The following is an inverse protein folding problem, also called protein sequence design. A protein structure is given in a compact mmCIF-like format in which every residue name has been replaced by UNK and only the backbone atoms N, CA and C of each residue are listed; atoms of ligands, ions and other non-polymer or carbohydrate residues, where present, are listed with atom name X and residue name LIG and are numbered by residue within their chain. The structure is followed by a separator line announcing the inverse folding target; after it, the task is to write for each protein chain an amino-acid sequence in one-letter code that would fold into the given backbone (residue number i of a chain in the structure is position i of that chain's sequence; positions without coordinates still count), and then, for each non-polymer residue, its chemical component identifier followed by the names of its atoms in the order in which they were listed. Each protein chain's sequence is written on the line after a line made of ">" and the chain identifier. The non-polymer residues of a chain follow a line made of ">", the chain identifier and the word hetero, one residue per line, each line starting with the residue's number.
data_IF_914094657521
#
_entry.id   IF_914094657521
#
_cell.length_a   1.000
_cell.length_b   1.000
_cell.length_c   1.000
_cell.angle_alpha   90.00
_cell.angle_beta   90.00
_cell.angle_gamma   90.00
#
_symmetry.space_group_name_H-M   'P 1'
#
loop_
_entity.id
_entity.type
_entity.pdbx_description
1 polymer ?
#
# COMPACT_ATOMS: atom_id res chain seq x y z
N UNK A 1 -77.46 23.95 28.19
CA UNK A 1 -78.12 24.21 27.52
C UNK A 1 -77.54 25.08 26.80
N UNK A 2 -76.79 24.43 25.73
CA UNK A 2 -76.22 24.88 24.59
C UNK A 2 -76.43 24.43 23.60
N UNK A 3 -76.90 25.38 22.42
CA UNK A 3 -76.68 24.80 20.98
C UNK A 3 -75.70 25.57 19.98
N UNK A 4 -74.98 25.24 19.37
CA UNK A 4 -74.56 25.40 17.41
C UNK A 4 -73.84 26.47 17.32
N UNK A 5 -73.02 26.40 16.55
CA UNK A 5 -72.65 25.64 15.36
C UNK A 5 -71.26 26.19 14.81
N UNK A 6 -70.05 25.84 14.63
CA UNK A 6 -69.55 25.62 13.14
C UNK A 6 -69.13 26.71 12.44
N UNK A 7 -67.45 27.43 12.12
CA UNK A 7 -67.00 26.47 11.57
C UNK A 7 -65.29 27.60 11.73
N UNK A 8 -64.71 26.31 11.20
CA UNK A 8 -62.70 26.71 10.61
C UNK A 8 -62.14 27.37 11.17
N UNK A 9 -60.59 26.82 10.89
CA UNK A 9 -59.37 27.01 11.47
C UNK A 9 -59.05 26.37 12.67
N UNK A 10 -57.80 25.26 12.65
CA UNK A 10 -56.90 25.33 13.83
C UNK A 10 -56.41 26.63 13.88
N UNK A 11 -55.74 26.62 15.52
CA UNK A 11 -54.45 26.26 16.10
C UNK A 11 -53.62 27.77 15.94
N UNK A 12 -53.31 28.47 17.13
CA UNK A 12 -52.27 29.00 17.16
C UNK A 12 -51.67 27.86 17.49
N UNK A 13 -49.88 27.98 16.41
CA UNK A 13 -48.67 27.60 17.05
C UNK A 13 -47.92 28.67 15.89
N UNK A 14 -47.34 29.74 16.46
CA UNK A 14 -46.24 30.54 15.96
C UNK A 14 -45.00 29.34 15.39
N UNK A 15 -44.91 29.02 14.35
CA UNK A 15 -43.83 28.40 14.02
C UNK A 15 -43.21 29.60 12.93
N UNK A 16 -41.75 30.30 13.25
CA UNK A 16 -41.29 30.70 12.54
C UNK A 16 -41.00 30.22 11.02
N UNK A 17 -41.36 30.92 10.17
CA UNK A 17 -40.77 29.99 8.71
C UNK A 17 -39.32 29.90 8.31
N UNK A 18 -39.62 28.73 8.19
CA UNK A 18 -37.98 28.38 7.83
C UNK A 18 -37.62 29.61 6.59
N UNK A 19 -36.34 30.48 7.38
CA UNK A 19 -35.51 31.65 6.87
C UNK A 19 -34.45 30.65 5.63
N UNK A 20 -34.33 31.00 4.33
CA UNK A 20 -33.17 30.23 3.44
C UNK A 20 -31.96 30.84 4.03
N UNK A 21 -31.46 29.17 4.28
CA UNK A 21 -30.16 29.67 5.09
C UNK A 21 -29.21 30.31 4.41
N UNK A 22 -29.04 31.80 5.47
CA UNK A 22 -27.83 32.37 4.67
C UNK A 22 -26.76 32.31 5.86
N UNK A 23 -26.50 31.38 5.57
CA UNK A 23 -25.28 30.86 6.60
C UNK A 23 -24.36 30.10 5.52
N UNK A 24 -23.77 30.72 4.32
CA UNK A 24 -22.44 30.13 3.94
C UNK A 24 -22.10 31.40 2.61
N UNK A 25 -21.64 32.18 3.36
CA UNK A 25 -21.16 33.76 2.62
C UNK A 25 -20.37 34.51 3.40
N UNK A 26 -19.10 34.40 3.09
CA UNK A 26 -18.42 35.17 3.88
C UNK A 26 -16.87 35.26 4.02
N UNK A 27 -16.60 33.18 3.83
CA UNK A 27 -15.26 33.12 4.27
C UNK A 27 -14.59 32.54 3.24
N UNK A 28 -15.26 32.14 1.72
CA UNK A 28 -14.63 31.22 1.15
C UNK A 28 -14.15 32.64 -0.24
N UNK A 29 -14.70 33.98 -0.29
CA UNK A 29 -13.76 34.39 -0.86
C UNK A 29 -12.83 36.18 0.04
N UNK A 30 -12.59 35.31 0.96
CA UNK A 30 -11.37 36.15 1.84
C UNK A 30 -10.41 36.04 0.99
N UNK A 31 -9.59 35.38 0.23
CA UNK A 31 -8.41 34.88 -0.20
C UNK A 31 -8.45 34.93 -1.48
N UNK A 32 -9.29 35.51 -2.47
CA UNK A 32 -9.55 35.04 -3.43
C UNK A 32 -9.19 36.31 -4.43
N UNK A 33 -8.64 36.27 -5.46
CA UNK A 33 -8.23 37.70 -6.35
C UNK A 33 -9.89 38.12 -6.81
N UNK A 34 -10.68 37.00 -7.50
CA UNK A 34 -11.93 37.82 -8.37
C UNK A 34 -12.84 36.42 -8.19
N UNK A 35 -14.27 37.14 -6.99
CA UNK A 35 -15.21 36.33 -6.96
C UNK A 35 -16.88 36.70 -7.59
N UNK A 36 -17.41 35.21 -7.80
CA UNK A 36 -18.73 35.52 -8.14
C UNK A 36 -18.90 34.94 -7.32
N UNK A 37 -20.98 35.69 -7.14
CA UNK A 37 -21.73 35.34 -6.01
C UNK A 37 -22.14 33.57 -6.11
N UNK A 38 -22.24 33.28 -7.35
CA UNK A 38 -22.52 32.23 -7.83
C UNK A 38 -21.97 30.98 -7.94
N UNK A 39 -20.54 31.49 -8.51
CA UNK A 39 -19.55 30.20 -8.62
C UNK A 39 -18.51 30.86 -7.46
N UNK A 40 -18.48 31.19 -6.39
CA UNK A 40 -17.66 31.37 -5.40
C UNK A 40 -16.40 32.02 -6.12
N UNK A 41 -15.11 31.79 -5.73
CA UNK A 41 -13.72 32.06 -5.86
C UNK A 41 -13.38 31.54 -7.92
N UNK A 42 -12.56 32.75 -8.88
CA UNK A 42 -13.31 32.51 -9.69
C UNK A 42 -11.19 32.25 -10.18
N UNK A 43 -10.66 33.28 -9.60
CA UNK A 43 -8.97 33.15 -9.82
C UNK A 43 -8.13 33.67 -8.43
N UNK A 44 -7.86 32.33 -8.10
CA UNK A 44 -7.09 32.72 -6.87
C UNK A 44 -5.42 33.26 -7.42
N UNK A 45 -4.51 33.55 -5.67
CA UNK A 45 -3.58 33.96 -5.67
C UNK A 45 -2.33 32.91 -6.48
N UNK A 46 -0.91 33.49 -6.88
CA UNK A 46 -0.43 32.29 -7.49
C UNK A 46 0.31 31.39 -6.51
N UNK A 47 0.06 31.58 -4.72
CA UNK A 47 0.72 30.59 -4.27
C UNK A 47 -0.71 30.07 -3.65
N UNK A 48 -1.97 29.63 -4.27
CA UNK A 48 -3.37 29.02 -3.76
C UNK A 48 -3.50 28.38 -5.15
N UNK A 49 -3.96 26.80 -5.05
CA UNK A 49 -4.64 26.17 -6.17
C UNK A 49 -6.51 26.68 -5.81
N UNK A 50 -6.86 26.73 -7.30
CA UNK A 50 -8.21 26.57 -7.11
C UNK A 50 -8.58 25.43 -7.38
N UNK A 51 -9.59 25.35 -6.11
CA UNK A 51 -10.45 23.86 -6.05
C UNK A 51 -11.68 24.32 -7.00
N UNK A 52 -12.30 23.26 -7.33
CA UNK A 52 -14.13 23.47 -7.76
C UNK A 52 -14.79 22.33 -7.69
N UNK A 53 -15.50 22.93 -7.01
CA UNK A 53 -16.40 21.84 -5.96
C UNK A 53 -17.79 21.33 -6.92
N UNK A 54 -17.87 20.83 -7.46
CA UNK A 54 -19.41 20.10 -8.08
C UNK A 54 -20.07 20.35 -6.90
N UNK A 55 -21.89 20.43 -7.49
CA UNK A 55 -23.10 20.18 -6.60
C UNK A 55 -23.63 20.56 -7.45
N UNK A 56 -24.58 19.29 -7.80
CA UNK A 56 -25.22 19.38 -8.85
C UNK A 56 -24.49 19.79 -10.02
N UNK A 57 -25.60 20.73 -10.50
CA UNK A 57 -25.52 21.79 -12.23
C UNK A 57 -24.23 22.98 -11.47
N UNK A 58 -24.37 23.47 -10.26
CA UNK A 58 -23.16 24.37 -10.17
C UNK A 58 -21.73 23.61 -9.91
N UNK A 59 -21.06 24.86 -9.97
CA UNK A 59 -19.55 24.40 -9.68
C UNK A 59 -19.08 25.99 -8.67
N UNK A 60 -18.42 25.67 -7.44
CA UNK A 60 -18.18 26.75 -6.63
C UNK A 60 -16.56 26.56 -5.93
N UNK A 61 -16.10 27.27 -6.69
CA UNK A 61 -14.55 27.67 -6.59
C UNK A 61 -14.16 27.76 -5.13
N UNK A 62 -12.96 27.50 -4.84
CA UNK A 62 -12.53 27.68 -3.82
C UNK A 62 -11.00 27.75 -3.31
N UNK A 63 -10.13 28.85 -3.08
CA UNK A 63 -8.15 28.77 -2.67
C UNK A 63 -8.65 27.74 -1.59
N UNK A 64 -7.24 26.68 -1.49
CA UNK A 64 -6.89 26.47 -1.23
C UNK A 64 -5.34 26.39 -1.14
N UNK A 65 -4.79 26.05 -0.26
CA UNK A 65 -2.92 25.61 0.61
C UNK A 65 -2.78 24.63 -0.56
N UNK A 66 -3.14 23.35 0.14
CA UNK A 66 -3.38 22.32 -0.30
C UNK A 66 -4.21 21.72 -1.15
N UNK A 67 -4.40 20.77 -1.90
CA UNK A 67 -5.22 20.09 -2.44
C UNK A 67 -5.67 18.65 -1.46
N UNK A 68 -7.60 18.69 -1.75
CA UNK A 68 -8.16 17.76 -0.94
C UNK A 68 -7.47 16.00 -1.31
N UNK A 69 -7.99 14.98 -0.73
CA UNK A 69 -7.51 13.72 -0.72
C UNK A 69 -8.72 13.52 -2.42
N UNK A 70 -7.76 12.69 -3.13
CA UNK A 70 -8.08 12.34 -4.62
C UNK A 70 -8.33 13.67 -5.38
N UNK A 71 -7.16 14.66 -5.68
CA UNK A 71 -6.92 15.60 -6.14
C UNK A 71 -5.70 15.73 -5.99
N UNK A 72 -4.61 16.25 -7.06
CA UNK A 72 -3.40 16.31 -7.26
C UNK A 72 -3.33 18.14 -7.57
N UNK A 73 -1.81 18.70 -7.08
CA UNK A 73 -1.98 20.19 -7.35
C UNK A 73 -0.79 20.03 -8.67
N UNK A 74 -2.00 20.61 -9.53
CA UNK A 74 -1.45 21.09 -10.92
C UNK A 74 -0.82 22.36 -11.36
N UNK A 75 0.15 22.74 -11.54
CA UNK A 75 0.84 24.63 -11.87
C UNK A 75 0.45 24.75 -12.83
N UNK A 76 -0.17 25.31 -13.46
CA UNK A 76 -0.74 25.96 -14.93
C UNK A 76 0.57 27.21 -14.87
N UNK A 77 0.58 27.30 -16.46
CA UNK A 77 0.66 28.75 -16.88
C UNK A 77 0.18 29.76 -16.24
N UNK A 78 -1.40 29.60 -16.55
CA UNK A 78 -2.20 30.50 -15.90
C UNK A 78 -2.35 30.95 -14.59
N UNK A 79 -2.65 29.75 -13.62
CA UNK A 79 -2.80 29.70 -12.37
C UNK A 79 -3.11 28.38 -12.13
N UNK A 80 -2.82 27.98 -10.38
CA UNK A 80 -2.78 26.78 -10.22
C UNK A 80 -3.96 26.54 -9.60
N UNK A 81 -4.25 24.93 -10.02
CA UNK A 81 -5.53 24.16 -9.83
C UNK A 81 -5.52 22.69 -9.76
N UNK A 82 -6.43 22.18 -8.43
CA UNK A 82 -6.54 21.09 -8.52
C UNK A 82 -7.44 20.32 -8.89
N UNK A 83 -6.20 18.98 -9.46
CA UNK A 83 -7.04 18.33 -10.60
C UNK A 83 -7.47 17.14 -10.08
N UNK A 84 -8.56 16.43 -10.58
CA UNK A 84 -9.16 14.68 -9.66
C UNK A 84 -8.15 14.07 -10.57
N UNK A 85 -7.13 13.31 -9.36
CA UNK A 85 -6.63 12.11 -9.87
C UNK A 85 -7.56 11.03 -10.68
N UNK A 86 -6.66 10.38 -11.63
CA UNK A 86 -7.48 9.32 -12.58
C UNK A 86 -7.62 8.10 -11.94
N UNK A 87 -7.13 7.36 -10.87
CA UNK A 87 -7.50 6.57 -10.14
C UNK A 87 -8.51 7.18 -9.10
N UNK A 88 -9.46 6.19 -8.71
CA UNK A 88 -10.54 6.49 -7.63
C UNK A 88 -10.30 6.07 -6.27
N UNK A 89 -9.25 4.72 -6.68
CA UNK A 89 -8.06 4.17 -5.36
C UNK A 89 -7.08 4.78 -4.87
N UNK A 90 -6.83 5.94 -5.17
CA UNK A 90 -6.19 6.81 -5.10
C UNK A 90 -6.14 8.04 -4.07
N UNK A 91 -5.63 8.04 -2.97
CA UNK A 91 -5.86 9.24 -1.98
C UNK A 91 -4.84 10.48 -2.19
N UNK A 92 -3.87 10.26 -2.29
CA UNK A 92 -2.78 11.54 -3.05
C UNK A 92 -2.11 10.95 -4.58
N UNK A 93 -2.21 11.89 -5.61
CA UNK A 93 -1.31 11.23 -6.54
C UNK A 93 -0.12 12.72 -6.77
N UNK A 94 1.06 12.47 -7.51
CA UNK A 94 1.50 13.71 -8.32
C UNK A 94 1.00 14.13 -9.47
N UNK A 95 0.77 12.94 -10.32
CA UNK A 95 -0.04 13.48 -11.29
C UNK A 95 -1.18 12.89 -11.75
N UNK A 96 -1.59 13.08 -12.79
CA UNK A 96 -3.12 12.25 -13.39
C UNK A 96 -3.06 10.99 -13.38
N UNK A 97 -1.73 10.36 -13.96
CA UNK A 97 -1.04 8.92 -14.09
C UNK A 97 -0.94 8.06 -12.46
N UNK A 98 0.21 9.51 -11.94
CA UNK A 98 1.26 8.54 -10.96
C UNK A 98 0.74 8.73 -9.55
N UNK A 99 0.24 7.89 -9.13
CA UNK A 99 -0.27 7.78 -7.35
C UNK A 99 0.83 7.88 -6.47
N UNK A 100 0.86 8.51 -5.38
CA UNK A 100 1.93 8.61 -4.20
C UNK A 100 1.24 8.09 -3.11
N UNK A 101 -0.38 7.75 -2.96
CA UNK A 101 -0.49 7.16 -1.48
C UNK A 101 -1.92 6.61 -2.02
N UNK A 102 -1.94 5.26 -1.83
CA UNK A 102 -3.12 4.76 -2.09
C UNK A 102 -4.41 4.60 -0.87
N UNK A 103 -5.77 5.00 -1.42
CA UNK A 103 -6.73 4.01 0.03
C UNK A 103 -6.09 3.10 0.12
N UNK A 104 -6.65 3.03 1.76
CA UNK A 104 -6.68 1.77 2.93
C UNK A 104 -7.43 0.53 1.71
N UNK A 105 -6.72 -0.58 2.06
CA UNK A 105 -6.85 -2.06 1.11
C UNK A 105 -6.80 -2.25 -0.10
N UNK A 106 -5.96 -0.61 -0.84
CA UNK A 106 -5.04 -1.23 -2.29
C UNK A 106 -3.31 -1.07 -1.60
N UNK A 107 -2.68 -1.58 -2.86
CA UNK A 107 -1.19 -1.67 -2.84
C UNK A 107 -0.44 -0.95 -3.78
N UNK A 108 0.08 0.07 -3.62
CA UNK A 108 0.81 1.18 -4.55
C UNK A 108 1.63 0.20 -4.96
N UNK A 109 1.67 0.16 -6.31
CA UNK A 109 2.86 -0.47 -7.37
C UNK A 109 2.90 0.60 -8.69
N UNK A 110 4.21 0.78 -8.88
CA UNK A 110 4.97 1.60 -10.37
C UNK A 110 3.98 2.68 -10.23
N UNK A 111 3.19 3.39 -9.09
CA UNK A 111 2.21 4.78 -9.12
C UNK A 111 1.00 4.21 -9.46
N UNK A 112 0.42 3.09 -9.36
CA UNK A 112 -0.87 2.57 -9.51
C UNK A 112 -1.85 2.19 -8.03
N UNK A 113 -2.43 1.91 -7.96
CA UNK A 113 -2.76 1.18 -6.61
C UNK A 113 -4.03 0.33 -7.51
N UNK A 114 -3.57 -1.17 -6.84
CA UNK A 114 -4.28 -2.01 -6.82
C UNK A 114 -4.76 -3.24 -5.67
N UNK A 115 -5.49 -4.00 -5.88
CA UNK A 115 -6.27 -4.67 -4.62
C UNK A 115 -5.44 -5.78 -4.78
N UNK A 116 -4.45 -6.29 -5.37
CA UNK A 116 -3.51 -7.23 -5.44
C UNK A 116 -2.57 -6.90 -6.23
N UNK A 117 -1.40 -7.37 -5.66
CA UNK A 117 -0.11 -7.13 -6.09
C UNK A 117 0.03 -8.38 -7.27
N UNK A 118 0.86 -7.92 -8.51
CA UNK A 118 0.93 -8.59 -9.73
C UNK A 118 1.85 -9.83 -9.50
N UNK A 119 2.13 -10.86 -10.55
CA UNK A 119 3.08 -12.08 -10.50
C UNK A 119 4.57 -12.00 -10.14
N UNK A 120 4.83 -11.84 -9.10
CA UNK A 120 6.77 -11.80 -9.55
C UNK A 120 7.03 -10.37 -8.06
N UNK A 121 5.68 -9.65 -7.72
CA UNK A 121 5.80 -8.86 -6.69
C UNK A 121 5.29 -9.23 -5.12
N UNK A 122 5.64 -8.87 -4.74
CA UNK A 122 5.16 -9.12 -3.07
C UNK A 122 4.58 -8.24 -2.29
N UNK A 123 3.51 -8.14 -1.44
CA UNK A 123 2.68 -6.81 -0.59
C UNK A 123 3.37 -6.55 0.58
N UNK A 124 4.01 -5.44 0.60
CA UNK A 124 5.10 -5.16 2.03
C UNK A 124 4.26 -3.69 2.78
N UNK A 125 3.76 -3.81 3.41
CA UNK A 125 2.63 -2.71 4.03
C UNK A 125 1.63 -2.31 2.53
N UNK A 126 2.16 -1.26 2.47
CA UNK A 126 0.83 -0.53 1.57
C UNK A 126 1.77 -0.81 0.00
N UNK A 127 2.70 -1.43 -0.63
CA UNK A 127 3.71 -1.09 -1.24
C UNK A 127 3.73 -2.58 -1.80
N UNK A 128 3.77 -2.39 -3.23
CA UNK A 128 3.85 -4.06 -3.78
C UNK A 128 5.20 -3.96 -4.42
N UNK A 129 6.61 -4.94 -3.82
CA UNK A 129 7.88 -4.36 -4.20
C UNK A 129 8.51 -5.53 -5.58
N UNK A 130 9.08 -4.97 -6.23
CA UNK A 130 9.52 -5.88 -7.33
C UNK A 130 10.81 -6.84 -6.70
N UNK A 131 11.64 -6.64 -5.63
CA UNK A 131 12.52 -7.26 -4.90
C UNK A 131 12.57 -7.52 -3.79
N UNK A 132 12.98 -9.02 -3.60
CA UNK A 132 13.17 -9.69 -2.12
C UNK A 132 14.42 -9.37 -1.38
N UNK A 133 15.26 -8.76 -2.51
CA UNK A 133 16.72 -8.03 -2.23
C UNK A 133 16.64 -7.42 -0.75
N UNK A 134 15.65 -6.45 -0.08
CA UNK A 134 15.60 -5.57 0.84
C UNK A 134 14.69 -6.41 2.37
N UNK A 135 14.46 -7.75 2.33
CA UNK A 135 14.01 -8.21 3.18
C UNK A 135 15.59 -8.55 4.43
N UNK A 136 15.64 -8.82 5.49
CA UNK A 136 16.84 -8.94 5.89
C UNK A 136 16.67 -11.00 5.82
N UNK A 137 17.55 -11.10 5.13
CA UNK A 137 18.24 -12.27 4.65
C UNK A 137 18.49 -13.15 6.12
N UNK A 138 17.78 -13.84 6.67
CA UNK A 138 18.05 -14.66 7.58
C UNK A 138 19.56 -15.18 7.20
N UNK A 139 20.17 -16.04 8.67
CA UNK A 139 21.69 -16.06 8.30
C UNK A 139 21.82 -17.24 7.32
N UNK A 140 23.06 -17.41 6.85
CA UNK A 140 23.25 -18.95 6.18
C UNK A 140 22.91 -19.79 6.89
N UNK A 141 22.20 -21.24 6.57
CA UNK A 141 22.39 -22.33 6.53
C UNK A 141 23.80 -22.80 6.94
N UNK A 142 24.07 -23.88 7.79
CA UNK A 142 25.47 -24.73 7.07
C UNK A 142 25.61 -25.00 6.19
N UNK A 143 26.78 -25.15 5.70
CA UNK A 143 27.30 -25.82 4.61
C UNK A 143 26.75 -27.40 4.55
N UNK A 144 26.04 -27.97 3.23
CA UNK A 144 25.99 -29.07 2.87
C UNK A 144 27.13 -30.09 3.18
N UNK A 145 27.27 -31.22 3.12
CA UNK A 145 28.26 -32.67 2.48
C UNK A 145 28.64 -32.23 1.59
N UNK A 146 29.81 -32.26 1.88
CA UNK A 146 30.54 -32.10 0.09
C UNK A 146 30.28 -33.74 -0.77
N UNK A 147 30.00 -33.23 -1.64
CA UNK A 147 29.22 -34.59 -2.93
C UNK A 147 29.63 -33.97 -4.57
N UNK A 148 29.54 -35.22 -5.26
CA UNK A 148 29.78 -34.59 -6.57
C UNK A 148 28.08 -34.84 -6.91
N UNK A 149 28.09 -34.29 -8.28
CA UNK A 149 26.76 -34.23 -9.23
C UNK A 149 26.33 -35.50 -9.11
N UNK A 150 27.23 -36.64 -9.07
CA UNK A 150 26.50 -38.22 -8.81
C UNK A 150 26.26 -38.60 -7.80
N UNK A 151 26.26 -37.86 -6.59
CA UNK A 151 26.10 -37.99 -5.57
C UNK A 151 27.07 -38.69 -4.11
N UNK A 152 28.54 -38.95 -4.70
CA UNK A 152 29.28 -39.82 -4.07
C UNK A 152 30.22 -38.39 -3.19
N UNK A 153 30.31 -38.53 -2.20
CA UNK A 153 30.65 -38.14 -0.69
C UNK A 153 32.57 -38.27 -0.75
N UNK A 154 33.22 -39.66 -1.74
CA UNK A 154 34.46 -39.59 -1.54
C UNK A 154 35.05 -40.57 -2.42
N UNK A 155 36.37 -40.69 -2.42
CA UNK A 155 36.94 -40.65 -3.58
C UNK A 155 37.66 -40.59 -5.18
N UNK A 156 36.97 -39.05 -4.68
CA UNK A 156 37.62 -37.92 -5.77
C UNK A 156 38.21 -36.90 -4.49
N UNK A 157 38.84 -36.01 -5.42
CA UNK A 157 40.10 -34.77 -4.67
C UNK A 157 39.05 -33.31 -4.89
N UNK A 158 37.95 -33.36 -5.34
CA UNK A 158 37.49 -32.35 -5.16
C UNK A 158 35.78 -32.59 -5.33
N UNK A 159 34.62 -31.88 -4.62
CA UNK A 159 33.27 -32.01 -4.70
C UNK A 159 32.30 -30.76 -5.23
N UNK A 160 31.30 -30.66 -4.52
CA UNK A 160 30.53 -29.27 -4.51
C UNK A 160 29.39 -29.37 -3.18
N UNK A 161 29.59 -28.32 -2.17
CA UNK A 161 28.62 -28.20 -1.08
C UNK A 161 27.94 -26.70 -1.51
N UNK A 162 26.78 -26.83 -1.05
CA UNK A 162 25.91 -25.56 -1.19
C UNK A 162 25.24 -25.74 0.31
N UNK A 163 25.02 -24.17 0.66
CA UNK A 163 24.53 -23.40 1.79
C UNK A 163 23.20 -23.27 0.98
N UNK A 164 22.25 -22.58 2.06
CA UNK A 164 20.98 -21.80 1.32
C UNK A 164 20.23 -20.44 2.48
N UNK A 165 20.38 -19.51 2.10
CA UNK A 165 19.62 -18.44 3.12
C UNK A 165 17.95 -17.98 2.62
N UNK A 166 17.30 -17.85 3.49
CA UNK A 166 15.67 -17.41 3.50
C UNK A 166 15.40 -16.89 4.25
N UNK A 167 14.05 -16.29 4.19
CA UNK A 167 13.18 -15.35 5.15
C UNK A 167 12.75 -17.18 5.74
N UNK A 168 13.09 -16.82 7.38
CA UNK A 168 12.34 -18.03 8.38
C UNK A 168 11.24 -16.95 8.81
N UNK A 169 10.21 -17.16 8.01
CA UNK A 169 8.60 -16.86 8.51
C UNK A 169 7.68 -18.05 8.37
N UNK A 170 7.11 -18.60 9.30
CA UNK A 170 5.84 -20.03 9.77
C UNK A 170 4.70 -19.26 9.54
N UNK A 171 4.32 -18.34 8.41
CA UNK A 171 2.97 -18.03 7.69
C UNK A 171 3.02 -18.28 6.30
N UNK A 172 2.46 -19.43 6.09
CA UNK A 172 2.20 -20.16 4.30
C UNK A 172 2.87 -19.31 3.16
N UNK A 173 3.50 -20.16 2.64
CA UNK A 173 4.13 -18.89 1.08
C UNK A 173 5.56 -18.78 1.32
N UNK A 174 6.23 -19.43 1.14
CA UNK A 174 7.53 -19.04 0.79
C UNK A 174 7.24 -17.91 0.00
N UNK A 175 7.68 -16.66 0.21
CA UNK A 175 7.69 -15.51 -0.32
C UNK A 175 8.62 -14.73 -1.02
N UNK A 176 9.74 -15.21 -1.12
CA UNK A 176 10.90 -14.83 -1.40
C UNK A 176 12.03 -16.10 -1.96
N UNK A 177 12.76 -16.22 -3.18
CA UNK A 177 13.51 -17.23 -3.93
C UNK A 177 14.74 -17.66 -2.84
N UNK A 178 15.01 -18.94 -2.23
CA UNK A 178 15.75 -19.45 -1.94
C UNK A 178 17.13 -19.00 -1.99
N UNK A 179 17.85 -18.45 -1.71
CA UNK A 179 19.14 -18.15 -2.18
C UNK A 179 20.15 -19.38 -1.84
N UNK A 180 20.31 -19.86 -2.62
CA UNK A 180 21.59 -21.25 -2.45
C UNK A 180 23.04 -20.66 -3.40
N UNK A 181 23.92 -20.85 -2.50
CA UNK A 181 25.26 -20.65 -3.06
C UNK A 181 25.86 -21.88 -2.85
N UNK A 182 26.99 -22.43 -4.06
CA UNK A 182 27.46 -23.41 -4.37
C UNK A 182 29.12 -22.71 -4.31
N UNK A 183 30.28 -23.64 -3.92
CA UNK A 183 31.52 -23.59 -3.42
C UNK A 183 32.31 -24.83 -3.75
N UNK A 184 33.51 -25.22 -4.36
CA UNK A 184 34.15 -26.43 -4.05
C UNK A 184 34.29 -26.73 -3.04
N UNK A 185 34.34 -28.01 -2.33
CA UNK A 185 35.12 -28.40 -1.47
C UNK A 185 35.94 -29.51 -1.61
N UNK A 186 37.00 -30.11 -0.78
CA UNK A 186 38.14 -30.97 -0.89
C UNK A 186 37.40 -32.64 -0.37
N UNK A 187 37.54 -33.24 -1.35
CA UNK A 187 37.02 -34.41 -0.95
C UNK A 187 37.95 -35.69 -0.03
N UNK A 188 37.69 -36.79 1.10
CA UNK A 188 38.30 -37.36 0.88
C UNK A 188 38.72 -38.60 -0.14
N UNK A 189 40.01 -38.47 -0.20
CA UNK A 189 40.36 -39.57 -1.62
C UNK A 189 40.29 -40.85 -1.18
N UNK A 190 40.05 -41.29 0.14
CA UNK A 190 39.47 -42.39 0.67
C UNK A 190 38.54 -42.70 1.16
N UNK A 191 37.85 -43.47 0.66
CA UNK A 191 36.12 -44.00 1.12
C UNK A 191 36.67 -44.78 2.09
N UNK A 192 36.24 -44.82 3.52
CA UNK A 192 36.03 -45.38 4.40
C UNK A 192 34.97 -46.96 3.67
N UNK A 193 35.82 -48.19 4.37
CA UNK A 193 35.21 -49.41 4.02
C UNK A 193 34.20 -48.94 4.65
N UNK A 194 32.47 -49.67 3.85
CA UNK A 194 31.32 -49.56 4.89
C UNK A 194 31.92 -50.50 5.65
N UNK A 195 31.74 -49.95 7.05
CA UNK A 195 31.85 -50.95 8.50
C UNK A 195 30.90 -51.45 8.33
N UNK A 196 30.45 -52.71 8.15
CA UNK A 196 29.32 -53.52 9.28
C UNK A 196 29.35 -53.38 10.43
N UNK A 197 28.15 -52.88 11.00
CA UNK A 197 27.62 -52.45 12.01
C UNK A 197 28.75 -53.43 13.04
N UNK A 198 29.35 -53.19 13.63
CA UNK A 198 30.24 -53.96 14.85
C UNK A 198 29.14 -53.46 16.15
N UNK A 199 28.87 -54.79 16.27
CA UNK A 199 27.69 -54.98 17.50
C UNK A 199 29.35 -55.31 18.85
N UNK A 200 28.94 -54.13 19.19
CA UNK A 200 29.61 -54.14 20.58
C UNK A 200 28.90 -54.41 21.49
N UNK A 201 28.98 -55.56 22.24
CA UNK A 201 28.17 -56.41 23.02
C UNK A 201 28.43 -55.32 24.52
N UNK A 202 27.40 -54.95 24.91
CA UNK A 202 27.42 -54.35 26.43
C UNK A 202 26.88 -55.84 27.05
N UNK A 203 27.98 -55.88 27.48
CA UNK A 203 27.89 -57.41 28.25
C UNK A 203 27.93 -56.46 30.10
N UNK A 204 26.65 -56.43 30.64
CA UNK A 204 26.18 -56.41 32.12
C UNK A 204 26.92 -55.08 32.63
N UNK A 205 25.98 -55.27 33.54
CA UNK A 205 24.46 -55.48 34.47
C UNK A 205 24.58 -54.75 35.82
N UNK A 206 23.26 -54.41 36.76
CA UNK A 206 22.64 -53.60 36.94
C UNK A 206 22.76 -53.25 38.39
N UNK A 207 22.41 -52.12 39.05
CA UNK A 207 21.66 -51.59 39.98
C UNK A 207 21.09 -50.16 40.26
#
# INVERSE_FOLDING_TARGET
>A
MTPMSELDQCVSAISPMMAPSAHRDTDDCRSCLECSRENGCVRCPERLFLFLQRDGMSHHGTCLLTCPPGHYEQKGKEMNRCMRCRSQDCDHCFSRDFCTKCRSGFQLYKGKCLSRCPLGTFPHHTDCLDHCLLAPLGEWSEWSMCQRDTGEMCGYRWGRQSRTRGTSNNQTTSFCPLQTETQRCRMRKRCKPKGKTALIGHNGMPS
#
